data_IF_130384408444
#
_entry.id   IF_130384408444
#
_cell.length_a   1.000
_cell.length_b   1.000
_cell.length_c   1.000
_cell.angle_alpha   90.00
_cell.angle_beta   90.00
_cell.angle_gamma   90.00
#
_symmetry.space_group_name_H-M   'P 1'
#
loop_
_entity.id
_entity.type
_entity.pdbx_description
1 polymer ?
#
# COMPACT_ATOMS: atom_id res chain seq x y z
N UNK A 1 -18.10 9.62 28.74
CA UNK A 1 -19.20 10.49 27.38
C UNK A 1 -19.20 10.16 26.28
N UNK A 2 -20.03 10.03 25.47
CA UNK A 2 -20.51 9.24 24.35
C UNK A 2 -20.27 9.82 23.22
N UNK A 3 -19.67 9.40 22.41
CA UNK A 3 -20.12 9.89 20.75
C UNK A 3 -18.68 11.06 20.04
N UNK A 4 -18.04 10.99 18.93
CA UNK A 4 -17.90 11.53 18.08
C UNK A 4 -16.83 11.03 16.98
N UNK A 5 -17.37 10.63 16.13
CA UNK A 5 -16.68 9.86 14.68
C UNK A 5 -16.23 8.50 15.04
N UNK A 6 -16.64 7.45 15.75
CA UNK A 6 -16.17 6.40 15.50
C UNK A 6 -17.19 5.77 14.41
N UNK A 7 -16.88 6.07 12.82
CA UNK A 7 -17.58 5.47 11.90
C UNK A 7 -16.40 4.16 10.99
N UNK A 8 -16.41 3.94 12.30
CA UNK A 8 -15.48 2.66 12.58
C UNK A 8 -15.61 1.66 11.29
N UNK A 9 -14.74 1.18 10.77
CA UNK A 9 -14.36 0.01 10.02
C UNK A 9 -14.83 -1.67 11.24
N UNK A 10 -15.74 -2.06 10.73
CA UNK A 10 -16.38 -2.84 11.76
C UNK A 10 -15.08 -4.08 12.36
N UNK A 11 -14.09 -3.65 12.55
CA UNK A 11 -13.05 -4.91 13.36
C UNK A 11 -11.68 -4.63 13.52
N UNK A 12 -11.90 -3.08 13.83
CA UNK A 12 -10.61 -2.56 14.14
C UNK A 12 -9.45 -3.36 13.85
N UNK A 13 -9.19 -3.73 13.15
CA UNK A 13 -7.77 -4.04 12.30
C UNK A 13 -7.44 -3.17 11.04
N UNK A 14 -6.32 -2.75 11.14
CA UNK A 14 -5.56 -1.99 10.50
C UNK A 14 -5.44 -2.29 8.80
N UNK A 15 -6.32 -1.58 8.06
CA UNK A 15 -6.13 -1.79 6.66
C UNK A 15 -5.33 -0.92 6.26
N UNK A 16 -4.69 -1.34 5.27
CA UNK A 16 -3.55 -0.52 3.73
C UNK A 16 -4.41 -0.18 2.57
N UNK A 17 -3.90 1.08 2.39
CA UNK A 17 -4.42 1.43 1.25
C UNK A 17 -3.86 1.01 -0.24
N UNK A 18 -3.99 0.14 -0.99
CA UNK A 18 -3.10 -0.02 -2.17
C UNK A 18 -4.14 0.14 -3.50
N UNK A 19 -3.05 0.69 -4.94
CA UNK A 19 -4.06 0.86 -6.27
C UNK A 19 -4.48 -0.26 -6.77
N UNK A 20 -5.51 -0.75 -7.11
CA UNK A 20 -5.50 -2.02 -7.89
C UNK A 20 -4.84 -2.01 -9.46
N UNK A 21 -3.92 -3.16 -9.71
CA UNK A 21 -3.15 -3.32 -10.95
C UNK A 21 -4.67 -4.09 -12.11
N UNK A 22 -4.60 -3.77 -13.41
CA UNK A 22 -5.74 -4.48 -14.10
C UNK A 22 -5.18 -5.84 -14.49
N UNK A 23 -5.93 -6.83 -14.28
CA UNK A 23 -4.95 -8.12 -14.69
C UNK A 23 -5.58 -8.66 -16.34
N UNK A 24 -5.64 -8.02 -16.82
CA UNK A 24 -6.27 -7.66 -18.10
C UNK A 24 -5.30 -6.73 -18.97
N UNK A 25 -5.32 -5.82 -18.35
CA UNK A 25 -4.06 -4.60 -19.33
C UNK A 25 -2.79 -4.77 -18.73
N UNK A 26 -2.42 -4.92 -17.39
CA UNK A 26 -1.47 -4.92 -16.41
C UNK A 26 -0.70 -3.75 -16.22
N UNK A 27 -2.13 -2.59 -16.01
CA UNK A 27 -2.21 -1.27 -15.53
C UNK A 27 -2.27 -0.57 -14.34
N UNK A 28 -1.74 -0.61 -13.75
CA UNK A 28 -1.95 0.82 -12.28
C UNK A 28 -3.13 1.37 -12.75
N UNK A 29 -4.31 0.93 -12.21
CA UNK A 29 -5.54 2.22 -12.24
C UNK A 29 -5.59 2.95 -11.34
N UNK A 30 -6.55 3.67 -11.42
CA UNK A 30 -6.96 4.85 -9.94
C UNK A 30 -7.91 4.07 -9.08
N UNK A 31 -8.27 2.79 -9.27
CA UNK A 31 -8.75 2.36 -7.98
C UNK A 31 -8.16 1.59 -6.93
N UNK A 32 -8.89 2.52 -5.29
CA UNK A 32 -8.27 2.04 -4.30
C UNK A 32 -8.67 1.12 -3.55
N UNK A 33 -8.20 -0.25 -3.26
CA UNK A 33 -9.17 -0.93 -2.47
C UNK A 33 -8.26 -0.88 -0.94
N UNK A 34 -8.76 -1.11 -0.10
CA UNK A 34 -8.28 -1.44 1.09
C UNK A 34 -8.33 -2.71 1.70
N UNK A 35 -6.50 -2.96 1.70
CA UNK A 35 -6.61 -4.69 2.42
C UNK A 35 -6.15 -4.71 3.74
N UNK A 36 -6.83 -5.85 4.18
CA UNK A 36 -6.24 -6.37 5.58
C UNK A 36 -5.02 -7.12 5.88
N UNK A 37 -4.25 -7.34 6.68
CA UNK A 37 -2.74 -7.48 6.61
C UNK A 37 -2.94 -9.07 6.18
N UNK A 38 -3.89 -10.00 6.83
CA UNK A 38 -4.20 -11.41 5.70
C UNK A 38 -4.62 -11.25 4.42
N UNK A 39 -5.00 -10.38 3.69
CA UNK A 39 -5.62 -10.36 2.70
C UNK A 39 -4.50 -9.98 2.21
N UNK A 40 -3.70 -9.36 2.46
CA UNK A 40 -2.28 -8.87 1.89
C UNK A 40 -0.79 -9.69 1.27
N UNK A 41 -0.81 -10.72 2.21
CA UNK A 41 -0.24 -11.83 1.91
C UNK A 41 -0.58 -12.88 1.03
N UNK A 42 -1.82 -12.77 0.14
CA UNK A 42 -2.35 -13.20 -1.39
C UNK A 42 -2.15 -12.88 -2.11
N UNK A 43 -1.24 -11.28 -2.35
CA UNK A 43 -1.00 -10.73 -3.46
C UNK A 43 0.54 -10.37 -3.50
N UNK A 44 0.45 -10.29 -5.01
CA UNK A 44 1.88 -9.70 -5.34
C UNK A 44 1.34 -8.24 -5.54
N UNK A 45 2.64 -7.06 -4.71
CA UNK A 45 2.42 -5.81 -4.05
C UNK A 45 3.61 -5.19 -4.99
N UNK A 46 3.50 -4.44 -6.33
CA UNK A 46 4.58 -3.62 -6.65
C UNK A 46 4.92 -2.61 -5.54
N UNK A 47 6.13 -2.05 -5.55
CA UNK A 47 6.30 -1.08 -5.19
C UNK A 47 6.11 0.44 -5.89
N UNK A 48 6.09 1.28 -4.57
CA UNK A 48 5.20 2.97 -5.07
C UNK A 48 5.97 3.46 -6.01
N UNK A 49 7.82 3.37 -5.94
CA UNK A 49 8.99 3.93 -6.84
C UNK A 49 8.60 3.15 -8.39
N UNK A 50 8.07 2.05 -8.76
CA UNK A 50 8.28 1.59 -9.69
C UNK A 50 7.76 2.65 -10.95
N UNK A 51 8.72 2.58 -11.96
CA UNK A 51 8.23 3.63 -13.20
C UNK A 51 6.88 3.20 -13.77
N UNK A 52 6.02 4.26 -13.86
CA UNK A 52 5.26 4.16 -14.66
C UNK A 52 4.75 4.57 -15.80
N UNK A 53 4.56 4.81 -16.71
CA UNK A 53 4.19 5.84 -18.54
C UNK A 53 2.76 6.57 -17.89
N UNK A 54 2.36 7.11 -18.26
CA UNK A 54 1.22 8.97 -18.22
C UNK A 54 0.13 7.64 -18.39
N UNK A 55 -0.15 6.56 -18.92
CA UNK A 55 -1.50 5.80 -19.31
C UNK A 55 -1.68 4.65 -17.98
N UNK A 56 -0.28 4.62 -17.41
CA UNK A 56 -0.31 4.02 -15.66
C UNK A 56 -0.44 2.38 -16.25
N UNK A 57 0.81 1.94 -17.38
CA UNK A 57 1.64 0.65 -17.60
C UNK A 57 3.03 1.20 -16.99
N UNK A 58 3.42 0.01 -16.52
CA UNK A 58 4.49 0.15 -16.38
C UNK A 58 5.82 -0.16 -17.32
N UNK A 59 6.82 1.03 -17.12
CA UNK A 59 8.15 1.14 -17.70
C UNK A 59 8.51 -0.16 -18.50
N UNK A 60 9.05 -0.82 -16.94
CA UNK A 60 9.36 -2.36 -17.54
C UNK A 60 8.75 -3.51 -17.76
N UNK A 61 9.37 -4.58 -17.95
CA UNK A 61 8.32 -5.87 -17.99
C UNK A 61 8.54 -6.42 -16.94
N UNK A 62 9.68 -5.83 -15.64
CA UNK A 62 9.63 -6.64 -14.61
C UNK A 62 10.14 -5.92 -13.45
N UNK A 63 9.24 -5.96 -12.53
CA UNK A 63 9.37 -4.51 -11.39
C UNK A 63 9.67 -5.61 -10.12
N UNK A 64 10.61 -4.73 -9.21
CA UNK A 64 10.20 -5.14 -7.71
C UNK A 64 8.68 -4.98 -7.11
N UNK A 65 8.24 -6.30 -6.25
CA UNK A 65 7.51 -6.47 -5.48
C UNK A 65 7.56 -7.53 -4.63
N UNK A 66 6.52 -7.35 -3.72
CA UNK A 66 6.74 -7.95 -2.48
C UNK A 66 5.77 -8.80 -2.35
N UNK A 67 5.82 -10.37 -1.81
CA UNK A 67 4.96 -11.16 -1.89
C UNK A 67 5.50 -11.65 -0.19
N UNK A 68 4.22 -11.42 0.76
CA UNK A 68 4.36 -11.50 2.10
C UNK A 68 5.60 -10.46 2.70
N UNK A 69 6.34 -11.46 3.33
CA UNK A 69 7.48 -10.74 4.13
C UNK A 69 8.70 -10.43 2.81
N UNK A 70 8.77 -11.25 1.67
CA UNK A 70 10.14 -10.97 0.73
C UNK A 70 9.90 -9.70 -0.29
N UNK A 71 10.96 -10.09 -1.01
CA UNK A 71 10.81 -8.90 -1.46
C UNK A 71 11.60 -9.84 -2.56
N UNK A 72 10.53 -9.50 -3.98
CA UNK A 72 11.57 -10.04 -5.39
C UNK A 72 11.40 -9.36 -6.64
N UNK A 73 11.77 -9.62 -7.93
CA UNK A 73 11.74 -9.25 -8.76
C UNK A 73 10.62 -10.38 -9.93
N UNK A 74 9.45 -9.64 -10.26
CA UNK A 74 8.63 -10.12 -10.88
C UNK A 74 7.63 -9.58 -11.92
N UNK A 75 7.75 -10.53 -12.99
CA UNK A 75 7.03 -9.80 -14.18
C UNK A 75 5.73 -9.13 -13.69
N UNK A 76 5.19 -7.83 -14.68
CA UNK A 76 4.28 -7.42 -14.65
C UNK A 76 3.46 -8.03 -14.51
N UNK A 77 2.88 -9.19 -15.15
CA UNK A 77 1.45 -10.05 -15.44
C UNK A 77 0.91 -10.84 -13.95
N UNK A 78 2.17 -10.92 -13.15
CA UNK A 78 1.84 -11.54 -11.95
C UNK A 78 1.50 -10.53 -10.47
N UNK A 79 1.70 -8.99 -10.57
CA UNK A 79 1.55 -8.17 -9.80
C UNK A 79 -0.23 -7.69 -10.00
N UNK A 80 -0.93 -7.96 -8.64
CA UNK A 80 -1.76 -7.43 -8.28
C UNK A 80 -2.67 -6.34 -7.78
N UNK A 81 -1.50 -5.81 -7.07
CA UNK A 81 -1.59 -4.28 -6.46
C UNK A 81 -0.26 -3.34 -6.79
N UNK A 82 -0.61 -2.03 -6.28
CA UNK A 82 0.72 -1.20 -6.11
C UNK A 82 0.33 -0.50 -4.78
N UNK A 83 1.34 -0.22 -3.88
CA UNK A 83 1.65 0.66 -2.93
C UNK A 83 1.17 1.99 -3.50
N UNK A 84 0.38 2.83 -2.60
CA UNK A 84 -0.04 4.19 -3.21
C UNK A 84 0.57 5.42 -2.97
N UNK A 85 1.72 4.90 -1.57
CA UNK A 85 2.88 5.84 -1.00
C UNK A 85 4.10 5.47 -0.66
N UNK A 86 5.12 5.94 -1.09
CA UNK A 86 6.18 5.23 -0.27
C UNK A 86 6.71 6.26 1.10
N UNK A 87 5.44 6.83 1.37
CA UNK A 87 5.05 7.25 2.97
C UNK A 87 4.80 6.65 3.58
N UNK A 88 4.05 5.94 3.22
CA UNK A 88 3.31 4.63 4.07
C UNK A 88 3.34 3.95 4.91
N UNK A 89 4.95 3.73 4.38
CA UNK A 89 5.84 2.55 5.43
C UNK A 89 5.85 3.24 6.62
N UNK A 90 6.37 4.78 6.66
CA UNK A 90 6.11 5.64 7.71
C UNK A 90 5.05 6.00 8.91
N UNK A 91 4.10 5.61 8.37
CA UNK A 91 2.79 6.35 9.29
C UNK A 91 2.25 5.25 10.12
N UNK A 92 2.58 3.72 10.13
CA UNK A 92 1.89 3.00 11.30
C UNK A 92 2.59 2.74 12.18
N UNK A 93 4.09 3.07 12.38
CA UNK A 93 5.09 3.09 13.43
C UNK A 93 5.36 4.12 13.99
N UNK A 94 5.23 5.85 13.66
CA UNK A 94 5.43 6.67 14.04
C UNK A 94 3.85 7.47 14.66
N UNK A 95 3.09 7.16 14.77
CA UNK A 95 1.89 7.31 15.72
C UNK A 95 1.52 6.75 16.99
N UNK A 96 2.53 5.60 17.14
CA UNK A 96 3.27 4.86 18.57
C UNK A 96 3.85 5.65 19.18
N UNK A 97 4.82 6.46 18.42
CA UNK A 97 5.86 7.14 19.43
C UNK A 97 5.16 8.92 19.79
N UNK A 98 4.37 8.73 21.22
CA UNK A 98 4.19 9.71 22.17
C UNK A 98 5.29 10.28 22.24
N UNK A 99 5.90 11.71 22.47
CA UNK A 99 6.73 12.69 22.89
C UNK A 99 7.97 13.18 22.06
N UNK A 100 7.12 13.94 21.38
CA UNK A 100 8.13 15.25 21.11
C UNK A 100 7.94 16.58 21.65
N UNK A 101 7.88 16.56 22.86
CA UNK A 101 7.82 17.92 23.70
C UNK A 101 8.43 18.22 24.51
N UNK A 102 9.73 18.85 23.79
CA UNK A 102 10.80 19.34 25.06
C UNK A 102 11.37 20.43 24.36
N UNK A 103 10.77 21.49 24.14
CA UNK A 103 11.06 22.91 24.61
C UNK A 103 12.43 22.88 24.95
N UNK A 104 12.99 23.91 23.89
CA UNK A 104 14.01 24.67 23.86
C UNK A 104 14.00 25.48 25.22
N UNK A 105 15.32 25.33 26.24
CA UNK A 105 15.62 26.61 26.57
C UNK A 105 16.33 27.38 25.91
#
# INVERSE_FOLDING_TARGET
SLSSYAKGHRYGFIETPYRRVDWTTHKVTDKIDYLAADEEDQFVIAQANSPLNDDGSFVEDTVLARNKEENLETPIENVDYMDVSPKQVVAVATACIPFWKTMTL
#
